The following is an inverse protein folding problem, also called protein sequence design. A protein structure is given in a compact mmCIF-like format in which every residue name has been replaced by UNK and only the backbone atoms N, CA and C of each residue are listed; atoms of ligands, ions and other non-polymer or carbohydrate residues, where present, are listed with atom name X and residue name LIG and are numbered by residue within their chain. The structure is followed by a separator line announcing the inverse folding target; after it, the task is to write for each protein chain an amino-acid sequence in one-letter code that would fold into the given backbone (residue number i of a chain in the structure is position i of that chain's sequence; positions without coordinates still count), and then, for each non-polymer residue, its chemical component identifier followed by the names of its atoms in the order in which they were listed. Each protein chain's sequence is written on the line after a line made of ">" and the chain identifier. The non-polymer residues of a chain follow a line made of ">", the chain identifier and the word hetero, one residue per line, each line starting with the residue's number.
data_IF_124564280634
#
_entry.id   IF_124564280634
#
_cell.length_a   1.000
_cell.length_b   1.000
_cell.length_c   1.000
_cell.angle_alpha   90.00
_cell.angle_beta   90.00
_cell.angle_gamma   90.00
#
_symmetry.space_group_name_H-M   'P 1'
#
loop_
_entity.id
_entity.type
_entity.pdbx_description
1 polymer ?
#
# COMPACT_ATOMS: atom_id res chain seq x y z
N UNK A 1 -12.76 13.16 11.06
CA UNK A 1 -12.50 11.59 10.89
C UNK A 1 -13.22 11.02 12.78
N UNK A 2 -14.07 10.22 12.70
CA UNK A 2 -14.79 10.07 13.76
C UNK A 2 -13.96 8.70 13.78
N UNK A 3 -14.05 8.12 15.47
CA UNK A 3 -13.45 7.29 16.23
C UNK A 3 -13.81 5.92 15.40
N UNK A 4 -15.07 5.53 15.18
CA UNK A 4 -15.71 4.56 14.19
C UNK A 4 -14.95 4.93 12.98
N UNK A 5 -14.70 5.30 12.28
CA UNK A 5 -14.29 5.57 11.03
C UNK A 5 -12.55 5.48 10.78
N UNK A 6 -12.08 5.85 12.11
CA UNK A 6 -10.74 5.13 12.36
C UNK A 6 -10.77 3.68 12.64
N UNK A 7 -11.43 3.29 13.41
CA UNK A 7 -11.95 1.62 13.57
C UNK A 7 -11.93 0.94 12.26
N UNK A 8 -13.06 1.50 11.36
CA UNK A 8 -13.32 0.85 9.90
C UNK A 8 -12.13 0.86 8.87
N UNK A 9 -10.90 1.71 9.16
CA UNK A 9 -9.97 2.26 8.67
C UNK A 9 -8.93 0.94 9.07
N UNK A 10 -8.39 0.85 10.04
CA UNK A 10 -7.76 0.18 10.81
C UNK A 10 -8.27 -1.38 10.17
N UNK A 11 -9.42 -1.89 10.28
CA UNK A 11 -9.46 -3.25 9.97
C UNK A 11 -9.77 -3.45 8.14
N UNK A 12 -9.89 -2.44 7.42
CA UNK A 12 -9.54 -2.63 5.93
C UNK A 12 -8.28 -2.95 5.73
N UNK A 13 -7.27 -1.94 6.70
CA UNK A 13 -5.66 -2.03 6.29
C UNK A 13 -4.75 -3.56 6.93
N UNK A 14 -5.57 -3.85 7.58
CA UNK A 14 -4.92 -4.81 8.69
C UNK A 14 -4.93 -6.19 7.16
N UNK A 15 -5.66 -6.42 6.30
CA UNK A 15 -5.47 -7.51 5.33
C UNK A 15 -4.93 -7.34 4.71
N UNK A 16 -4.77 -5.91 3.51
CA UNK A 16 -3.75 -5.44 3.18
C UNK A 16 -2.58 -5.44 3.64
N UNK A 17 -2.12 -5.25 4.95
CA UNK A 17 -1.12 -5.13 5.52
C UNK A 17 -0.44 -6.18 5.53
N UNK A 18 -1.35 -7.44 5.92
CA UNK A 18 -1.02 -9.25 5.79
C UNK A 18 -0.68 -9.61 4.92
N UNK A 19 -1.05 -8.87 3.72
CA UNK A 19 -1.14 -9.52 2.43
C UNK A 19 0.41 -9.15 1.56
N UNK A 20 0.35 -7.63 2.07
CA UNK A 20 1.70 -7.06 1.69
C UNK A 20 3.41 -7.68 2.31
N UNK A 21 2.63 -8.33 3.67
CA UNK A 21 4.06 -9.22 4.35
C UNK A 21 4.23 -10.33 3.78
N UNK A 22 3.32 -10.92 3.66
CA UNK A 22 3.53 -12.42 2.52
C UNK A 22 3.77 -12.60 1.41
N UNK A 23 2.98 -11.71 0.08
CA UNK A 23 3.79 -11.45 -0.83
C UNK A 23 4.42 -10.56 -1.55
N UNK A 24 4.58 -9.62 -0.66
CA UNK A 24 5.65 -8.14 -1.08
C UNK A 24 7.11 -8.20 -0.16
N UNK A 25 7.55 -7.44 -0.54
CA UNK A 25 9.49 -7.41 0.30
C UNK A 25 9.48 -6.18 0.84
N UNK A 26 9.99 -6.23 1.78
CA UNK A 26 10.24 -4.92 2.94
C UNK A 26 10.29 -2.85 1.93
N UNK A 27 10.30 -3.41 0.85
CA UNK A 27 10.67 -1.95 0.31
C UNK A 27 9.14 -1.61 -0.60
N UNK A 28 8.27 -2.59 -0.88
CA UNK A 28 6.85 -2.33 -1.62
C UNK A 28 6.16 -1.66 -0.70
N UNK A 29 4.93 -0.66 -1.44
CA UNK A 29 4.31 0.28 -0.70
C UNK A 29 2.88 0.35 -1.27
N UNK A 30 1.90 0.22 -0.55
CA UNK A 30 0.44 0.21 -1.05
C UNK A 30 -0.15 1.46 -1.02
N UNK A 31 -0.29 2.62 -2.42
CA UNK A 31 -1.02 4.25 -2.40
C UNK A 31 -2.10 4.05 -2.72
N UNK A 32 -3.08 4.41 -2.26
CA UNK A 32 -5.16 4.07 -2.32
C UNK A 32 -5.55 5.47 -1.99
N UNK A 33 -6.18 6.12 -3.00
CA UNK A 33 -7.28 7.06 -2.99
C UNK A 33 -8.41 6.68 -3.47
N UNK A 34 -9.24 8.22 -4.01
CA UNK A 34 -10.84 7.63 -4.05
C UNK A 34 -10.90 7.15 -5.15
N UNK A 35 -10.07 6.75 -6.07
CA UNK A 35 -10.19 6.54 -7.23
C UNK A 35 -9.60 5.27 -8.17
N UNK A 36 -8.08 5.25 -7.25
CA UNK A 36 -7.18 4.16 -7.76
C UNK A 36 -6.66 3.63 -6.50
N UNK A 37 -6.04 2.52 -6.87
CA UNK A 37 -4.65 2.10 -5.98
C UNK A 37 -3.41 1.18 -6.31
N UNK A 38 -2.53 1.44 -6.24
CA UNK A 38 -1.42 1.26 -6.83
C UNK A 38 -0.46 0.12 -5.77
N UNK A 39 0.52 -0.70 -6.73
CA UNK A 39 1.39 -1.07 -5.64
C UNK A 39 2.61 -0.69 -6.34
N UNK A 40 3.34 -0.17 -5.42
CA UNK A 40 5.06 0.72 -6.01
C UNK A 40 5.90 -0.37 -5.22
N UNK A 41 6.86 -0.79 -5.70
CA UNK A 41 8.06 -1.11 -5.79
C UNK A 41 9.52 -0.34 -5.61
N UNK A 42 9.93 0.06 -4.60
CA UNK A 42 10.89 0.41 -4.38
C UNK A 42 12.41 -0.08 -4.80
N UNK A 43 13.04 0.43 -5.91
CA UNK A 43 14.19 0.07 -6.31
C UNK A 43 15.13 0.61 -5.35
N UNK A 44 16.31 0.11 -4.83
CA UNK A 44 17.16 0.42 -3.71
C UNK A 44 18.38 1.54 -4.76
N UNK A 45 18.84 2.84 -4.09
CA UNK A 45 19.15 3.50 -4.61
C UNK A 45 18.90 4.44 -5.78
N UNK A 46 18.12 4.06 -6.30
CA UNK A 46 17.45 4.72 -7.13
C UNK A 46 15.92 4.83 -7.67
N UNK A 47 15.53 5.47 -8.92
CA UNK A 47 14.20 5.61 -9.23
C UNK A 47 13.94 5.21 -10.71
N UNK A 48 13.17 4.22 -10.78
CA UNK A 48 12.71 3.82 -12.13
C UNK A 48 11.00 3.24 -12.23
N UNK A 49 10.69 3.97 -12.72
CA UNK A 49 9.22 4.64 -13.13
C UNK A 49 8.43 3.72 -14.09
N UNK A 50 9.12 2.37 -14.89
CA UNK A 50 9.54 1.47 -15.35
C UNK A 50 8.14 -0.11 -14.51
N UNK A 51 8.17 0.84 -12.63
CA UNK A 51 8.18 -0.51 -12.22
C UNK A 51 6.95 0.26 -11.51
N UNK A 52 5.86 1.34 -11.76
CA UNK A 52 5.04 1.99 -11.30
C UNK A 52 4.05 1.02 -11.92
N UNK A 53 2.78 0.94 -11.42
CA UNK A 53 1.78 0.47 -11.88
C UNK A 53 0.80 1.17 -11.62
N UNK A 54 0.49 2.27 -12.42
CA UNK A 54 -0.97 2.74 -12.92
C UNK A 54 -1.96 1.84 -12.53
#
# INVERSE_FOLDING_TARGET
>A
MTEKQQQEFKSLCNPLIAWLNKNGNPHETIRIDTTSAELLQGVIGFYNDEYVVD
#
